data_IF_742087966732
#
_entry.id   IF_742087966732
#
_cell.length_a   1.000
_cell.length_b   1.000
_cell.length_c   1.000
_cell.angle_alpha   90.00
_cell.angle_beta   90.00
_cell.angle_gamma   90.00
#
_symmetry.space_group_name_H-M   'P 1'
#
loop_
_entity.id
_entity.type
_entity.pdbx_description
1 polymer ?
#
# COMPACT_ATOMS: atom_id res chain seq x y z
N UNK A 1 2.83 10.68 -8.04
CA UNK A 1 1.91 9.81 -8.28
C UNK A 1 0.71 9.26 -7.19
N UNK A 2 0.95 10.09 -6.02
CA UNK A 2 -0.14 10.24 -5.00
C UNK A 2 -0.32 11.40 -4.33
N UNK A 3 -0.44 12.53 -5.11
CA UNK A 3 -1.17 13.92 -4.70
C UNK A 3 -2.31 13.82 -3.61
N UNK A 4 -2.13 14.61 -2.68
CA UNK A 4 -3.04 14.99 -1.96
C UNK A 4 -3.25 13.97 -1.09
N UNK A 5 -2.00 13.49 -0.12
CA UNK A 5 -2.20 12.13 0.51
C UNK A 5 -0.66 12.64 1.91
N UNK A 6 -0.62 11.85 2.96
CA UNK A 6 0.84 12.16 3.62
C UNK A 6 1.97 11.76 2.76
N UNK A 7 3.13 11.48 3.21
CA UNK A 7 4.23 11.17 2.25
C UNK A 7 4.12 9.65 3.45
N UNK A 8 3.71 9.61 4.75
CA UNK A 8 3.76 8.05 5.09
C UNK A 8 2.88 6.98 4.39
N UNK A 9 1.38 7.66 4.00
CA UNK A 9 0.31 7.60 3.40
C UNK A 9 0.53 7.05 1.57
N UNK A 10 1.73 7.86 1.06
CA UNK A 10 1.66 7.57 -0.75
C UNK A 10 2.99 6.45 -0.42
N UNK A 11 4.12 6.27 0.47
CA UNK A 11 4.78 5.08 0.60
C UNK A 11 3.70 3.86 0.43
N UNK A 12 2.87 3.45 1.69
CA UNK A 12 2.21 2.38 2.01
C UNK A 12 1.53 1.99 0.44
N UNK A 13 0.71 3.29 -0.26
CA UNK A 13 0.56 3.07 -1.36
C UNK A 13 1.34 2.44 -2.24
N UNK A 14 2.54 3.02 -2.59
CA UNK A 14 3.90 2.20 -3.26
C UNK A 14 4.21 0.92 -2.65
N UNK A 15 4.32 0.43 -1.61
CA UNK A 15 4.20 -0.78 -1.75
C UNK A 15 3.34 -1.86 -1.64
N UNK A 16 1.92 -1.35 -1.51
CA UNK A 16 0.64 -1.82 -2.11
C UNK A 16 0.95 -2.32 -3.93
N UNK A 17 1.58 -1.00 -4.09
CA UNK A 17 1.63 -1.75 -5.88
C UNK A 17 2.41 -2.64 -5.94
N UNK A 18 3.91 -2.32 -5.30
CA UNK A 18 4.77 -3.96 -5.75
C UNK A 18 4.59 -4.68 -4.94
N UNK A 19 3.26 -5.23 -3.79
CA UNK A 19 2.48 -6.33 -3.72
C UNK A 19 1.62 -6.91 -4.62
N UNK A 20 0.74 -6.16 -5.18
CA UNK A 20 0.04 -6.71 -6.00
C UNK A 20 1.09 -6.90 -7.51
N UNK A 21 1.89 -6.49 -8.05
CA UNK A 21 2.75 -6.89 -8.61
C UNK A 21 3.65 -7.95 -9.13
N UNK A 22 4.50 -8.59 -7.45
CA UNK A 22 5.27 -9.57 -7.16
C UNK A 22 4.31 -10.71 -6.75
N UNK A 23 2.93 -10.56 -6.21
CA UNK A 23 1.82 -11.64 -7.13
C UNK A 23 1.47 -11.67 -8.15
N UNK A 24 1.36 -11.11 -9.08
CA UNK A 24 0.72 -11.23 -10.29
C UNK A 24 -0.70 -10.87 -10.55
N UNK A 25 -1.29 -9.85 -9.76
CA UNK A 25 -2.34 -9.37 -9.42
C UNK A 25 -2.34 -8.24 -10.40
N UNK A 26 -3.50 -8.29 -11.46
CA UNK A 26 -3.61 -7.08 -12.47
C UNK A 26 -4.33 -5.49 -11.79
N UNK A 27 -4.65 -6.10 -10.41
CA UNK A 27 -5.57 -4.47 -10.03
C UNK A 27 -4.82 -4.99 -8.47
N UNK A 28 -4.76 -3.73 -7.62
CA UNK A 28 -4.68 -3.71 -5.93
C UNK A 28 -6.10 -3.73 -5.20
N UNK A 29 -6.24 -4.86 -4.73
CA UNK A 29 -7.31 -5.21 -3.77
C UNK A 29 -6.80 -4.50 -2.62
N UNK A 30 -7.64 -4.92 -1.57
CA UNK A 30 -7.81 -4.46 0.18
C UNK A 30 -6.38 -5.31 0.98
N UNK A 31 -6.14 -6.30 0.30
CA UNK A 31 -5.15 -7.26 0.72
C UNK A 31 -3.63 -6.73 0.35
N UNK A 32 -3.60 -5.88 -0.50
CA UNK A 32 -2.48 -5.00 -1.36
C UNK A 32 -1.94 -3.76 -0.05
N UNK A 33 -3.49 -3.37 0.10
CA UNK A 33 -3.24 -2.07 0.93
C UNK A 33 -2.87 -2.49 1.98
N UNK A 34 -3.36 -3.55 2.84
CA UNK A 34 -3.09 -3.86 4.07
C UNK A 34 -1.72 -3.97 4.20
N UNK A 35 -0.79 -5.08 3.49
CA UNK A 35 0.36 -5.45 3.29
C UNK A 35 1.20 -4.07 2.96
N UNK A 36 1.12 -3.14 2.04
CA UNK A 36 1.49 -2.13 1.74
C UNK A 36 1.47 -1.18 2.93
N UNK A 37 0.54 -1.24 3.70
CA UNK A 37 0.59 -0.55 5.29
C UNK A 37 1.41 -1.06 6.24
N UNK A 38 1.69 -2.80 6.42
CA UNK A 38 2.19 -3.19 7.09
C UNK A 38 3.86 -3.23 6.77
N UNK A 39 4.40 -2.88 5.45
CA UNK A 39 5.47 -2.53 5.30
C UNK A 39 6.11 -1.44 5.45
N UNK A 40 5.22 0.12 5.55
CA UNK A 40 5.64 0.93 5.57
C UNK A 40 5.70 0.86 7.74
N UNK A 41 5.02 0.43 8.13
CA UNK A 41 5.43 0.27 9.59
C UNK A 41 4.31 1.02 10.22
N UNK A 42 3.32 0.78 8.87
CA UNK A 42 1.85 1.25 9.83
C UNK A 42 0.98 0.51 10.59
N UNK A 43 -0.05 0.90 11.11
CA UNK A 43 -1.21 -0.13 12.09
C UNK A 43 -2.25 0.41 11.77
N UNK A 44 -3.39 -1.08 11.83
CA UNK A 44 -4.80 0.30 11.98
C UNK A 44 -4.86 0.65 13.63
N UNK A 45 -5.44 1.85 13.47
CA UNK A 45 -5.84 2.48 14.13
C UNK A 45 -7.33 2.86 14.47
N UNK A 46 -7.68 2.24 15.26
CA UNK A 46 -9.20 2.58 15.96
C UNK A 46 -9.23 4.10 15.73
#
# INVERSE_FOLDING_TARGET
>A
MFGGFTERSQKALYYAAGEAQKLGHNYMGTEHVLLGIALEGGQASK
#
